data_IF_317298553511
#
_entry.id   IF_317298553511
#
_cell.length_a   1.000
_cell.length_b   1.000
_cell.length_c   1.000
_cell.angle_alpha   90.00
_cell.angle_beta   90.00
_cell.angle_gamma   90.00
#
_symmetry.space_group_name_H-M   'P 1'
#
loop_
_entity.id
_entity.type
_entity.pdbx_description
1 polymer ?
#
# COMPACT_ATOMS: atom_id res chain seq x y z
N UNK A 1 -3.59 14.95 -18.95
CA UNK A 1 -2.36 13.72 -17.79
C UNK A 1 -3.07 12.40 -17.73
N UNK A 2 -1.98 11.17 -17.89
CA UNK A 2 -2.45 9.66 -17.72
C UNK A 2 -1.77 9.00 -16.58
N UNK A 3 -3.15 8.34 -16.42
CA UNK A 3 -2.76 7.32 -14.62
C UNK A 3 -1.61 6.42 -14.69
N UNK A 4 -0.45 6.15 -13.76
CA UNK A 4 1.04 5.28 -14.11
C UNK A 4 0.40 4.41 -13.67
N UNK A 5 -0.85 3.93 -13.72
CA UNK A 5 -1.18 2.14 -13.44
C UNK A 5 -2.30 2.05 -14.25
N UNK A 6 -3.49 2.32 -14.64
CA UNK A 6 -4.16 2.18 -15.91
C UNK A 6 -3.88 3.01 -17.42
N UNK A 7 -3.39 3.66 -17.65
CA UNK A 7 -3.31 4.66 -18.31
C UNK A 7 -4.02 5.30 -18.93
N UNK A 8 -5.36 5.38 -18.35
CA UNK A 8 -6.53 6.25 -18.55
C UNK A 8 -6.38 7.86 -18.02
N UNK A 9 -7.14 8.36 -18.65
CA UNK A 9 -6.93 10.32 -18.19
C UNK A 9 -7.45 10.21 -16.55
N UNK A 10 -6.41 11.19 -16.41
CA UNK A 10 -7.14 11.59 -14.87
C UNK A 10 -7.78 12.30 -14.62
N UNK A 11 -7.98 13.29 -15.52
CA UNK A 11 -9.26 14.65 -15.45
C UNK A 11 -10.06 14.25 -16.31
N UNK A 12 -10.64 12.91 -16.27
CA UNK A 12 -12.10 12.69 -17.11
C UNK A 12 -12.78 12.71 -15.82
N UNK A 13 -14.24 13.45 -16.64
CA UNK A 13 -15.15 13.87 -15.25
C UNK A 13 -15.75 12.15 -14.89
N UNK A 14 -15.46 11.81 -14.67
CA UNK A 14 -15.88 10.27 -14.58
C UNK A 14 -14.69 9.94 -12.92
N UNK A 15 -15.81 9.60 -11.64
CA UNK A 15 -15.32 9.62 -10.42
C UNK A 15 -15.14 8.36 -9.99
N UNK A 16 -15.28 7.38 -11.27
CA UNK A 16 -15.23 6.12 -10.98
C UNK A 16 -13.88 5.39 -10.21
N UNK A 17 -13.09 5.60 -11.07
CA UNK A 17 -11.52 5.74 -10.71
C UNK A 17 -11.34 6.14 -9.50
N UNK A 18 -11.48 7.32 -9.06
CA UNK A 18 -10.83 8.62 -7.49
C UNK A 18 -10.56 9.38 -8.12
N UNK A 19 -10.04 10.09 -7.03
CA UNK A 19 -9.30 11.23 -7.43
C UNK A 19 -8.42 11.24 -7.75
N UNK A 20 -7.55 12.92 -8.74
CA UNK A 20 -6.17 13.06 -9.12
C UNK A 20 -5.86 12.82 -7.97
N UNK A 21 -4.73 12.11 -7.89
CA UNK A 21 -3.58 11.95 -7.02
C UNK A 21 -1.97 11.64 -7.49
N UNK A 22 -1.16 12.69 -7.00
CA UNK A 22 0.68 12.37 -7.45
C UNK A 22 0.74 11.54 -5.93
N UNK A 23 1.48 10.27 -6.70
CA UNK A 23 2.13 9.54 -5.94
C UNK A 23 3.75 9.96 -6.25
N UNK A 24 4.53 10.01 -4.45
CA UNK A 24 5.43 10.99 -4.74
C UNK A 24 6.67 10.06 -5.39
N UNK A 25 7.45 10.88 -6.40
CA UNK A 25 8.61 10.02 -6.94
C UNK A 25 8.52 8.98 -8.24
N UNK A 26 7.29 9.18 -8.80
CA UNK A 26 6.70 8.31 -9.74
C UNK A 26 6.02 8.85 -10.65
N UNK A 27 4.88 9.63 -9.99
CA UNK A 27 3.99 10.49 -11.57
C UNK A 27 2.75 10.18 -10.79
N UNK A 28 1.52 10.89 -11.89
CA UNK A 28 0.17 10.98 -11.20
C UNK A 28 -0.53 9.92 -11.52
N UNK A 29 -1.43 9.19 -10.79
CA UNK A 29 -2.77 8.66 -10.76
C UNK A 29 -4.02 8.70 -10.01
N UNK A 30 -5.09 8.08 -10.40
CA UNK A 30 -6.48 7.88 -9.81
C UNK A 30 -6.08 7.19 -8.20
N UNK A 31 -6.81 7.33 -7.41
CA UNK A 31 -6.84 7.40 -5.72
C UNK A 31 -6.88 5.59 -5.60
N UNK A 32 -7.88 5.15 -6.50
CA UNK A 32 -7.88 3.83 -6.01
C UNK A 32 -7.20 3.05 -7.14
N UNK A 33 -6.90 3.39 -7.97
CA UNK A 33 -5.14 2.54 -8.83
C UNK A 33 -4.27 2.85 -7.90
N UNK A 34 -3.79 3.94 -7.22
CA UNK A 34 -2.50 4.11 -6.21
C UNK A 34 -2.81 3.08 -4.85
N UNK A 35 -4.30 2.97 -4.36
CA UNK A 35 -4.58 1.87 -3.12
C UNK A 35 -4.22 0.90 -3.56
N UNK A 36 -4.74 0.42 -4.73
CA UNK A 36 -4.77 -1.01 -5.55
C UNK A 36 -3.24 -1.46 -5.67
N UNK A 37 -2.75 -0.54 -6.26
CA UNK A 37 -0.91 -1.53 -6.44
C UNK A 37 -0.41 -1.15 -4.69
N UNK A 38 -0.76 0.04 -3.94
CA UNK A 38 -0.06 -0.10 -2.65
C UNK A 38 -0.64 -1.62 -2.06
N UNK A 39 -1.87 -1.80 -2.15
CA UNK A 39 -2.30 -2.99 -1.37
C UNK A 39 -1.60 -4.47 -1.99
N UNK A 40 -1.15 -4.59 -3.31
CA UNK A 40 -0.81 -5.86 -3.95
C UNK A 40 0.75 -5.49 -3.81
N UNK A 41 1.17 -4.83 -3.55
CA UNK A 41 2.46 -4.91 -2.92
C UNK A 41 2.92 -4.65 -1.47
N UNK A 42 1.86 -4.85 -0.75
CA UNK A 42 1.83 -5.41 0.97
C UNK A 42 2.29 -7.29 0.64
N UNK A 43 3.11 -7.75 1.42
CA UNK A 43 3.58 -9.15 1.30
C UNK A 43 2.63 -9.19 2.13
N UNK A 44 1.87 -9.15 3.07
CA UNK A 44 0.85 -8.94 4.48
C UNK A 44 -0.50 -7.96 3.60
N UNK A 45 -1.11 -8.67 2.03
CA UNK A 45 -1.42 -8.14 1.36
C UNK A 45 -2.75 -8.39 2.17
N UNK A 46 -3.14 -9.49 3.10
CA UNK A 46 -4.45 -9.61 4.12
C UNK A 46 -4.48 -9.39 5.26
N UNK A 47 -3.19 -8.77 5.69
CA UNK A 47 -3.37 -8.96 7.04
C UNK A 47 -3.53 -7.04 7.51
N UNK A 48 -4.31 -6.66 7.81
CA UNK A 48 -4.59 -5.29 8.05
C UNK A 48 -3.67 -5.29 9.85
N UNK A 49 -2.70 -5.10 9.99
CA UNK A 49 -2.10 -4.99 11.82
C UNK A 49 -3.21 -4.44 12.41
N UNK A 50 -4.08 -3.41 12.18
CA UNK A 50 -4.57 -2.43 12.91
C UNK A 50 -5.97 -3.66 13.35
N UNK A 51 -5.97 -4.85 12.99
CA UNK A 51 -7.49 -5.50 13.28
C UNK A 51 -6.52 -6.39 13.85
N UNK A 52 -5.55 -6.35 14.61
CA UNK A 52 -4.93 -7.83 15.04
C UNK A 52 -5.10 -7.70 17.08
N UNK A 53 -5.69 -8.58 17.50
CA UNK A 53 -5.22 -7.87 19.13
C UNK A 53 -3.96 -7.68 19.54
N UNK A 54 -4.22 -7.14 20.65
CA UNK A 54 -3.01 -6.19 21.06
C UNK A 54 -1.84 -7.58 21.32
N UNK A 55 -2.43 -8.83 22.11
CA UNK A 55 -1.58 -9.96 21.91
C UNK A 55 -0.71 -10.69 21.20
N UNK A 56 -1.32 -10.54 19.68
CA UNK A 56 -0.84 -11.02 18.30
C UNK A 56 0.21 -9.98 18.10
N UNK A 57 0.09 -8.81 17.97
CA UNK A 57 0.70 -7.66 17.31
C UNK A 57 2.02 -7.90 18.45
N UNK A 58 2.15 -7.75 19.98
CA UNK A 58 3.19 -8.27 20.45
C UNK A 58 3.85 -9.34 19.88
N UNK A 59 3.66 -10.54 19.96
CA UNK A 59 4.31 -12.04 19.21
C UNK A 59 4.83 -11.45 17.64
N UNK A 60 3.79 -10.81 16.55
CA UNK A 60 4.43 -10.55 15.78
C UNK A 60 5.62 -9.33 15.72
N UNK A 61 6.04 -8.68 16.72
CA UNK A 61 6.90 -7.53 16.71
C UNK A 61 7.84 -8.42 17.00
N UNK A 62 7.85 -9.67 18.24
CA UNK A 62 9.02 -10.31 19.28
C UNK A 62 9.47 -10.94 17.98
N UNK A 63 9.11 -11.43 17.17
CA UNK A 63 9.25 -12.68 16.06
C UNK A 63 10.15 -11.90 14.66
N UNK A 64 9.40 -10.48 14.54
CA UNK A 64 10.14 -9.43 13.74
C UNK A 64 11.36 -9.23 14.20
N UNK A 65 11.57 -8.92 15.43
CA UNK A 65 12.52 -8.34 16.04
C UNK A 65 13.80 -9.15 16.12
N UNK A 66 13.59 -10.36 16.12
CA UNK A 66 14.31 -12.02 16.86
C UNK A 66 15.21 -11.90 15.11
N UNK A 67 14.01 -12.19 14.32
CA UNK A 67 14.29 -12.42 12.72
C UNK A 67 15.71 -11.21 12.05
N UNK A 68 15.47 -9.89 12.81
CA UNK A 68 16.08 -8.79 12.11
C UNK A 68 17.34 -8.87 12.68
N UNK A 69 17.67 -9.24 14.25
CA UNK A 69 18.43 -9.34 15.07
C UNK A 69 19.82 -10.47 14.48
N UNK A 70 19.22 -11.53 14.17
CA UNK A 70 19.67 -12.46 13.27
C UNK A 70 20.22 -11.96 12.06
N UNK A 71 19.80 -11.51 11.41
CA UNK A 71 20.15 -11.29 10.05
C UNK A 71 21.18 -10.16 9.90
N UNK A 72 21.34 -9.21 11.00
CA UNK A 72 22.53 -8.00 11.38
C UNK A 72 23.54 -8.80 11.80
N UNK A 73 23.38 -10.24 12.63
CA UNK A 73 24.79 -10.16 13.65
C UNK A 73 25.93 -11.18 12.90
#
# INVERSE_FOLDING_TARGET
MKCMFCNENILENDDSLGKPMTVPGRGVAHSYCAEKDLNKKRIFGSVHIADLEDDDLLELFELVQTEVKERIA
#
